data_IF_667410581108
#
_entry.id   IF_667410581108
#
_cell.length_a   1.000
_cell.length_b   1.000
_cell.length_c   1.000
_cell.angle_alpha   90.00
_cell.angle_beta   90.00
_cell.angle_gamma   90.00
#
_symmetry.space_group_name_H-M   'P 1'
#
loop_
_entity.id
_entity.type
_entity.pdbx_description
1 polymer ?
#
# COMPACT_ATOMS: atom_id res chain seq x y z
N UNK A 1 39.53 -16.68 -25.26
CA UNK A 1 38.18 -17.05 -24.86
C UNK A 1 37.08 -16.26 -25.44
N UNK A 2 36.30 -17.19 -26.26
CA UNK A 2 35.15 -16.36 -27.35
C UNK A 2 34.16 -16.00 -26.15
N UNK A 3 33.33 -14.46 -25.89
CA UNK A 3 32.62 -14.15 -25.15
C UNK A 3 31.25 -14.82 -25.54
N UNK A 4 30.61 -15.33 -25.13
CA UNK A 4 29.51 -15.83 -25.50
C UNK A 4 28.22 -14.60 -25.78
N UNK A 5 27.48 -14.83 -26.50
CA UNK A 5 26.68 -13.75 -27.08
C UNK A 5 24.96 -14.48 -26.63
N UNK A 6 24.23 -13.91 -25.89
CA UNK A 6 23.41 -14.51 -26.06
C UNK A 6 22.56 -14.33 -26.97
N UNK A 7 21.77 -15.32 -27.83
CA UNK A 7 20.37 -15.90 -28.50
C UNK A 7 20.21 -14.65 -29.40
N UNK A 8 19.08 -13.67 -28.15
CA UNK A 8 17.75 -13.19 -28.18
C UNK A 8 18.63 -12.10 -27.31
N UNK A 9 18.86 -10.67 -27.84
CA UNK A 9 18.60 -9.13 -27.29
C UNK A 9 17.55 -8.45 -27.46
N UNK A 10 16.69 -8.81 -26.69
CA UNK A 10 15.48 -7.72 -26.29
C UNK A 10 15.80 -6.47 -26.16
N UNK A 11 14.87 -5.84 -26.75
CA UNK A 11 15.33 -3.94 -27.23
C UNK A 11 14.90 -3.79 -25.11
N UNK A 12 15.92 -3.17 -24.81
CA UNK A 12 15.93 -2.56 -23.29
C UNK A 12 15.31 -0.99 -23.34
N UNK A 13 14.01 -1.33 -23.23
CA UNK A 13 13.17 0.46 -23.01
C UNK A 13 12.79 0.49 -21.86
N UNK A 14 13.62 1.58 -21.90
CA UNK A 14 14.12 2.23 -19.95
C UNK A 14 12.67 3.65 -20.24
N UNK A 15 12.10 3.33 -19.27
CA UNK A 15 10.78 3.84 -18.80
C UNK A 15 11.73 5.33 -18.47
N UNK A 16 12.45 5.40 -18.04
CA UNK A 16 13.48 6.58 -17.62
C UNK A 16 14.90 7.11 -17.72
N UNK A 17 15.58 7.65 -18.32
CA UNK A 17 16.99 8.15 -18.28
C UNK A 17 17.45 8.95 -17.32
N UNK A 18 16.62 10.09 -17.11
CA UNK A 18 16.73 10.86 -15.60
C UNK A 18 16.82 10.58 -14.72
N UNK A 19 18.08 10.95 -14.38
CA UNK A 19 18.68 10.95 -12.45
C UNK A 19 17.62 11.64 -11.89
N UNK A 20 16.73 10.80 -10.29
CA UNK A 20 16.00 11.74 -9.72
C UNK A 20 16.71 13.07 -8.63
N UNK A 21 16.70 13.84 -9.05
CA UNK A 21 17.22 15.17 -8.40
C UNK A 21 16.73 15.61 -7.07
N UNK A 22 17.04 15.87 -6.11
CA UNK A 22 16.45 16.51 -4.84
C UNK A 22 15.89 17.82 -5.08
N UNK A 23 14.83 17.94 -4.99
CA UNK A 23 14.24 19.57 -4.59
C UNK A 23 14.86 20.40 -4.47
N UNK A 24 15.20 21.37 -5.27
CA UNK A 24 15.84 22.92 -4.97
C UNK A 24 17.37 22.61 -5.39
N UNK A 25 18.31 21.33 -5.59
CA UNK A 25 19.61 21.10 -6.01
C UNK A 25 19.99 21.93 -7.17
N UNK A 26 19.19 22.31 -8.26
CA UNK A 26 19.54 23.14 -9.21
C UNK A 26 20.10 24.43 -9.01
N UNK A 27 18.95 25.34 -7.96
CA UNK A 27 19.24 26.92 -7.19
C UNK A 27 20.48 26.77 -6.41
N UNK A 28 20.70 26.29 -4.91
CA UNK A 28 21.69 26.00 -4.27
C UNK A 28 22.96 25.16 -4.59
N UNK A 29 24.19 25.85 -4.92
CA UNK A 29 25.53 24.90 -4.44
C UNK A 29 25.55 23.97 -3.55
N UNK A 30 24.93 24.30 -2.35
CA UNK A 30 25.09 23.52 -1.16
C UNK A 30 24.25 22.12 -1.37
N UNK A 31 23.18 22.52 -1.99
CA UNK A 31 22.56 21.08 -1.92
C UNK A 31 22.72 20.15 -2.82
N UNK A 32 22.76 18.50 -2.68
CA UNK A 32 23.48 18.05 -3.58
C UNK A 32 22.29 17.26 -4.54
N UNK A 33 23.09 16.87 -5.33
CA UNK A 33 21.70 16.29 -5.96
C UNK A 33 21.22 15.20 -6.13
N UNK A 34 21.85 14.31 -5.23
CA UNK A 34 21.50 13.08 -4.90
C UNK A 34 19.80 12.91 -4.27
N UNK A 35 18.87 12.26 -4.69
CA UNK A 35 17.67 12.04 -4.34
C UNK A 35 17.55 12.28 -2.68
N UNK A 36 17.02 13.01 -2.03
CA UNK A 36 16.24 12.84 -0.71
C UNK A 36 15.05 13.33 -0.80
N UNK A 37 14.25 12.79 0.20
CA UNK A 37 12.54 12.41 0.42
C UNK A 37 12.56 13.95 1.32
N UNK A 38 11.85 14.70 0.86
CA UNK A 38 11.46 16.40 1.40
C UNK A 38 10.51 16.03 2.49
N UNK A 39 10.78 16.56 3.47
CA UNK A 39 10.20 16.23 5.49
C UNK A 39 9.28 17.22 5.57
N UNK A 40 9.80 18.41 5.21
CA UNK A 40 8.98 19.67 5.01
C UNK A 40 7.39 19.53 5.53
N UNK A 41 6.60 20.72 6.22
CA UNK A 41 4.84 20.72 6.04
C UNK A 41 4.30 21.09 5.36
N UNK A 42 4.65 21.86 4.02
CA UNK A 42 4.53 21.63 2.54
C UNK A 42 4.81 20.64 1.73
N UNK A 43 5.14 19.81 2.41
CA UNK A 43 4.84 18.10 1.75
C UNK A 43 3.71 17.68 1.67
N UNK A 44 2.80 17.07 0.95
CA UNK A 44 1.33 16.50 1.06
C UNK A 44 1.09 15.31 2.21
N UNK A 45 2.08 15.34 2.63
CA UNK A 45 2.01 14.57 3.94
C UNK A 45 2.06 14.60 5.32
N UNK A 46 1.16 14.75 6.03
CA UNK A 46 1.02 14.88 7.53
C UNK A 46 1.08 13.55 8.06
N UNK A 47 1.99 13.57 9.02
CA UNK A 47 2.34 12.64 10.06
C UNK A 47 1.47 12.51 10.97
N UNK A 48 0.93 11.31 11.13
CA UNK A 48 -0.39 11.01 12.26
C UNK A 48 0.48 10.01 13.49
N UNK A 49 0.33 10.73 14.38
CA UNK A 49 0.38 9.38 15.72
C UNK A 49 -0.37 9.36 16.21
N UNK A 50 -1.92 10.04 16.53
CA UNK A 50 -2.99 10.12 17.22
C UNK A 50 -4.32 9.92 16.83
N UNK A 51 -5.41 9.53 17.05
CA UNK A 51 -6.66 10.04 16.25
C UNK A 51 -7.11 11.54 16.27
N UNK A 52 -6.64 12.05 17.23
CA UNK A 52 -7.37 13.64 17.73
C UNK A 52 -6.16 14.29 16.78
N UNK A 53 -5.29 13.76 16.44
CA UNK A 53 -4.43 14.45 15.00
C UNK A 53 -4.94 14.89 13.63
N UNK A 54 -5.94 13.81 13.19
CA UNK A 54 -6.81 13.55 12.48
C UNK A 54 -7.73 14.60 12.34
N UNK A 55 -8.18 14.80 13.42
CA UNK A 55 -9.04 16.47 13.29
C UNK A 55 -8.38 17.57 12.52
N UNK A 56 -7.33 17.96 12.99
CA UNK A 56 -6.54 18.52 12.53
C UNK A 56 -6.69 19.01 10.96
N UNK A 57 -7.10 17.82 10.24
CA UNK A 57 -6.96 17.23 8.89
C UNK A 57 -7.69 17.85 8.05
N UNK A 58 -8.93 17.98 9.04
CA UNK A 58 -10.39 18.17 8.03
C UNK A 58 -10.65 18.98 6.91
N UNK A 59 -10.30 20.14 7.60
CA UNK A 59 -9.98 21.38 6.67
C UNK A 59 -9.26 21.37 5.34
N UNK A 60 -8.24 20.72 5.34
CA UNK A 60 -7.17 20.19 4.75
C UNK A 60 -6.99 19.18 3.63
N UNK A 61 -8.49 17.79 3.56
CA UNK A 61 -8.38 17.29 3.57
C UNK A 61 -8.23 16.40 1.58
N UNK A 62 -8.13 17.94 1.15
CA UNK A 62 -7.62 17.86 -0.47
C UNK A 62 -6.20 18.02 -0.44
N UNK A 63 -5.73 18.62 0.24
CA UNK A 63 -4.82 19.11 0.28
C UNK A 63 -3.63 17.85 0.47
N UNK A 64 -3.63 17.42 1.70
CA UNK A 64 -3.15 16.69 3.05
C UNK A 64 -3.19 15.07 2.99
N UNK A 65 -2.61 14.78 3.21
CA UNK A 65 -2.86 12.54 3.15
C UNK A 65 -2.39 12.18 4.31
N UNK A 66 -2.77 11.95 5.29
CA UNK A 66 -2.16 11.07 6.31
C UNK A 66 -1.17 10.04 6.42
N UNK A 67 -0.03 10.05 6.92
CA UNK A 67 1.07 9.27 7.07
C UNK A 67 1.22 8.79 8.66
N UNK A 68 0.45 7.33 8.61
CA UNK A 68 0.33 6.65 10.57
C UNK A 68 1.91 6.77 10.82
N UNK A 69 2.42 7.54 11.75
CA UNK A 69 3.49 7.17 12.32
C UNK A 69 4.49 5.83 12.59
N UNK A 70 5.39 4.87 12.40
CA UNK A 70 6.20 4.05 12.84
C UNK A 70 6.04 3.58 14.06
N UNK A 71 6.13 4.49 15.06
CA UNK A 71 5.69 4.37 16.62
C UNK A 71 4.27 4.02 17.12
N UNK A 72 3.36 3.68 16.34
CA UNK A 72 1.61 3.74 16.76
C UNK A 72 1.41 1.98 16.55
N UNK A 73 1.31 1.33 17.55
CA UNK A 73 0.52 0.06 17.60
C UNK A 73 -0.09 0.08 16.81
N UNK A 74 -0.27 -1.46 16.37
CA UNK A 74 -1.69 -2.43 15.64
C UNK A 74 -2.82 -1.99 15.62
N UNK A 75 -3.11 -1.82 17.03
CA UNK A 75 -4.78 -1.53 18.03
C UNK A 75 -5.14 0.27 17.28
N UNK A 76 -3.86 0.91 17.63
CA UNK A 76 -4.67 2.17 17.71
C UNK A 76 -3.90 2.30 16.13
N UNK A 77 -3.47 1.62 15.30
CA UNK A 77 -3.63 1.85 13.62
C UNK A 77 -4.98 1.63 13.47
N UNK A 78 -5.74 0.78 13.79
CA UNK A 78 -6.85 0.33 13.38
C UNK A 78 -8.46 1.56 13.35
N UNK A 79 -8.02 1.79 14.91
CA UNK A 79 -8.95 3.39 15.04
C UNK A 79 -8.50 4.00 14.17
N UNK A 80 -7.44 4.40 13.91
CA UNK A 80 -6.68 5.60 12.73
C UNK A 80 -7.51 5.74 11.43
N UNK A 81 -7.26 4.32 11.20
CA UNK A 81 -7.92 3.93 9.71
C UNK A 81 -9.33 4.08 10.07
N UNK A 82 -10.31 3.74 10.55
CA UNK A 82 -11.40 3.71 10.72
C UNK A 82 -11.98 5.05 10.52
N UNK A 83 -11.68 6.52 11.62
CA UNK A 83 -11.67 7.08 11.46
C UNK A 83 -11.16 8.37 10.25
N UNK A 84 -10.25 8.07 9.72
CA UNK A 84 -9.67 8.51 8.91
C UNK A 84 -10.99 8.11 7.87
N UNK A 85 -11.37 7.07 7.49
CA UNK A 85 -12.59 6.69 6.88
C UNK A 85 -13.83 7.49 6.55
N UNK A 86 -14.03 7.52 8.31
CA UNK A 86 -15.63 8.65 8.58
C UNK A 86 -14.97 10.03 8.05
N UNK A 87 -13.71 10.72 8.04
CA UNK A 87 -13.48 11.80 7.68
C UNK A 87 -13.31 11.93 6.61
N UNK A 88 -13.15 10.94 5.66
CA UNK A 88 -12.40 11.13 3.93
C UNK A 88 -10.90 11.86 3.88
N UNK A 89 -10.02 11.29 4.46
CA UNK A 89 -9.09 11.59 4.69
C UNK A 89 -8.46 10.45 4.09
N UNK A 90 -7.55 11.11 2.87
CA UNK A 90 -6.67 9.96 2.50
C UNK A 90 -5.34 9.36 3.20
N UNK A 91 -5.24 8.53 3.60
CA UNK A 91 -4.15 7.69 4.44
C UNK A 91 -3.06 6.89 3.11
N UNK A 92 -1.94 7.54 3.71
CA UNK A 92 -0.99 6.76 2.59
C UNK A 92 -0.43 5.51 2.82
N UNK A 93 -0.86 4.60 4.34
CA UNK A 93 -0.27 3.73 4.64
C UNK A 93 -1.52 2.79 5.31
N UNK A 94 -2.26 2.60 5.03
CA UNK A 94 -3.56 2.14 5.90
C UNK A 94 -3.40 0.63 6.62
N UNK A 95 -2.75 -0.09 5.91
CA UNK A 95 -2.61 -1.91 6.59
C UNK A 95 -0.98 -1.98 6.84
N UNK A 96 -0.63 -0.91 7.82
CA UNK A 96 0.76 -1.36 7.61
C UNK A 96 0.86 -1.68 9.45
N UNK A 97 0.89 -3.20 9.42
CA UNK A 97 1.42 -3.81 10.92
C UNK A 97 -0.41 -4.40 10.88
N UNK A 98 -1.57 -4.50 10.30
CA UNK A 98 -2.67 -4.60 10.67
C UNK A 98 -2.40 -6.42 10.33
N UNK A 99 -2.54 -6.77 11.32
CA UNK A 99 -2.23 -8.30 10.99
C UNK A 99 -4.19 -8.34 10.64
N UNK A 100 -4.19 -9.03 9.33
CA UNK A 100 -5.88 -9.33 9.04
C UNK A 100 -5.55 -10.89 9.57
N UNK A 101 -6.61 -11.06 10.49
CA UNK A 101 -7.38 -12.00 10.98
C UNK A 101 -8.51 -12.74 9.52
N UNK A 102 -8.13 -11.86 8.75
CA UNK A 102 -9.05 -12.72 7.15
C UNK A 102 -8.14 -13.30 6.61
N UNK A 103 -6.37 -13.16 6.93
CA UNK A 103 -5.92 -13.79 6.00
C UNK A 103 -4.99 -15.14 6.11
N UNK A 104 -5.54 -15.75 7.61
CA UNK A 104 -6.15 -17.50 8.17
C UNK A 104 -6.70 -17.85 8.08
N UNK A 105 -7.96 -16.54 7.81
CA UNK A 105 -9.64 -17.79 7.48
C UNK A 105 -9.61 -18.05 5.59
N UNK A 106 -9.18 -16.83 5.27
CA UNK A 106 -9.63 -17.05 3.67
C UNK A 106 -8.74 -18.14 3.03
N UNK A 107 -7.65 -18.70 3.39
CA UNK A 107 -6.71 -19.67 2.86
C UNK A 107 -7.44 -20.48 3.34
N UNK A 108 -7.85 -20.82 4.43
CA UNK A 108 -8.74 -22.18 4.47
C UNK A 108 -10.08 -22.16 3.92
N UNK A 109 -11.02 -21.72 3.71
CA UNK A 109 -11.87 -21.08 3.44
C UNK A 109 -11.47 -21.80 1.70
N UNK A 110 -11.06 -21.24 1.14
CA UNK A 110 -11.36 -21.29 -0.41
C UNK A 110 -10.44 -22.95 -0.79
N UNK A 111 -9.51 -23.31 0.51
CA UNK A 111 -9.17 -24.87 -0.14
C UNK A 111 -10.71 -25.81 0.46
N UNK A 112 -11.52 -25.68 1.01
CA UNK A 112 -12.57 -26.08 1.79
C UNK A 112 -13.68 -25.98 0.72
N UNK A 113 -14.02 -24.96 -0.23
CA UNK A 113 -14.82 -24.96 -0.97
C UNK A 113 -14.72 -25.03 -2.23
N UNK A 114 -13.51 -25.06 -2.83
CA UNK A 114 -13.31 -26.18 -3.79
C UNK A 114 -13.48 -27.54 -4.33
N UNK A 115 -13.77 -28.04 -2.99
CA UNK A 115 -14.23 -29.59 -2.73
C UNK A 115 -15.29 -30.02 -3.34
N UNK A 116 -16.25 -29.08 -2.91
CA UNK A 116 -17.39 -29.42 -3.15
C UNK A 116 -18.28 -28.46 -4.39
N UNK A 117 -18.18 -29.17 -5.78
CA UNK A 117 -18.60 -28.72 -6.52
C UNK A 117 -19.40 -29.97 -7.32
N UNK A 118 -20.36 -29.75 -7.83
CA UNK A 118 -21.61 -30.57 -7.67
C UNK A 118 -21.34 -31.83 -9.05
N UNK A 119 -21.49 -33.07 -8.89
CA UNK A 119 -21.94 -33.95 -9.66
C UNK A 119 -22.10 -35.26 -9.22
N UNK A 120 -23.63 -35.56 -8.74
CA UNK A 120 -23.85 -37.24 -8.55
C UNK A 120 -25.20 -37.07 -9.47
N UNK A 121 -25.07 -37.08 -10.56
CA UNK A 121 -26.91 -37.39 -10.95
C UNK A 121 -27.18 -38.69 -10.71
N UNK A 122 -28.10 -39.54 -9.89
CA UNK A 122 -29.03 -40.17 -10.52
C UNK A 122 -29.69 -41.28 -9.71
N UNK A 123 -30.85 -41.25 -9.61
CA UNK A 123 -31.76 -42.71 -9.12
C UNK A 123 -31.50 -43.61 -7.86
N UNK A 124 -32.42 -43.47 -7.30
CA UNK A 124 -33.66 -44.58 -7.61
C UNK A 124 -33.94 -45.38 -5.93
N UNK A 125 -35.22 -45.86 -5.91
CA UNK A 125 -36.46 -46.09 -5.00
C UNK A 125 -37.20 -45.13 -4.24
N UNK A 126 -38.22 -45.26 -4.98
CA UNK A 126 -39.54 -46.31 -4.30
C UNK A 126 -39.54 -46.39 -2.92
N UNK A 127 -40.54 -45.55 -2.27
CA UNK A 127 -41.35 -46.05 -1.14
C UNK A 127 -42.66 -45.58 -1.73
N UNK A 128 -43.68 -46.11 -1.88
CA UNK A 128 -45.04 -46.29 -2.11
C UNK A 128 -45.85 -45.15 -1.33
#
# INVERSE_FOLDING_TARGET
MAVLRPLVKPKIIKKRSKKFIRHQSDRYVKIKGNWWKPRGIDNRKFLVHNVKELEVLLLCNKSYCAEIAHKVSSKNRKAIAERAAQLAIRVTNPNARLYSEENEWMDCVHITEERIKPSFISLSALRT
#
